data_IF_131585941521
#
_entry.id   IF_131585941521
#
_cell.length_a   1.000
_cell.length_b   1.000
_cell.length_c   1.000
_cell.angle_alpha   90.00
_cell.angle_beta   90.00
_cell.angle_gamma   90.00
#
_symmetry.space_group_name_H-M   'P 1'
#
loop_
_entity.id
_entity.type
_entity.pdbx_description
1 polymer ?
#
# COMPACT_ATOMS: atom_id res chain seq x y z
N UNK A 1 13.39 -10.64 -9.65
CA UNK A 1 12.89 -10.95 -10.96
C UNK A 1 12.19 -11.87 -11.22
N UNK A 2 11.94 -13.40 -10.60
CA UNK A 2 11.57 -14.85 -11.45
C UNK A 2 10.35 -15.50 -10.95
N UNK A 3 9.58 -14.46 -9.68
CA UNK A 3 8.15 -15.10 -9.69
C UNK A 3 7.22 -14.61 -10.54
N UNK A 4 6.92 -13.68 -10.98
CA UNK A 4 6.34 -13.39 -11.81
C UNK A 4 5.73 -13.86 -12.72
N UNK A 5 7.15 -14.16 -13.48
CA UNK A 5 7.18 -14.72 -15.11
C UNK A 5 6.83 -16.28 -15.10
N UNK A 6 7.17 -17.30 -13.77
CA UNK A 6 6.47 -18.45 -13.78
C UNK A 6 4.61 -18.22 -13.30
N UNK A 7 4.36 -17.51 -12.45
CA UNK A 7 2.95 -17.56 -12.84
C UNK A 7 2.20 -16.93 -14.07
N UNK A 8 2.88 -16.26 -14.81
CA UNK A 8 2.08 -16.11 -15.94
C UNK A 8 1.96 -17.21 -17.31
N UNK A 9 3.31 -17.95 -17.04
CA UNK A 9 3.22 -19.53 -17.21
C UNK A 9 2.31 -20.53 -17.00
N UNK A 10 2.28 -20.78 -15.57
CA UNK A 10 1.42 -21.21 -14.56
C UNK A 10 -0.28 -20.84 -15.28
N UNK A 11 -0.53 -19.54 -15.53
CA UNK A 11 -1.43 -19.05 -15.79
C UNK A 11 -2.35 -19.14 -16.99
N UNK A 12 -1.01 -19.45 -17.96
CA UNK A 12 -1.26 -19.94 -19.01
C UNK A 12 -1.39 -21.40 -19.48
N UNK A 13 -0.68 -22.27 -18.83
CA UNK A 13 -0.65 -23.33 -18.73
C UNK A 13 -2.00 -24.00 -18.40
N UNK A 14 -3.10 -23.58 -17.43
CA UNK A 14 -4.33 -23.87 -16.41
C UNK A 14 -5.24 -23.04 -17.26
N UNK A 15 -5.30 -21.95 -17.80
CA UNK A 15 -6.65 -21.17 -17.36
C UNK A 15 -6.53 -19.70 -19.19
N UNK A 16 -5.28 -20.68 -19.78
CA UNK A 16 -5.44 -20.13 -21.16
C UNK A 16 -4.96 -18.98 -21.59
N UNK A 17 -4.79 -18.34 -22.79
CA UNK A 17 -3.90 -16.74 -22.81
C UNK A 17 -5.10 -15.77 -22.77
N UNK A 18 -6.72 -15.73 -22.60
CA UNK A 18 -7.56 -14.84 -22.55
C UNK A 18 -7.70 -14.35 -20.67
N UNK A 19 -7.52 -15.32 -20.09
CA UNK A 19 -7.35 -15.13 -18.78
C UNK A 19 -6.22 -14.68 -18.14
N UNK A 20 -5.30 -15.21 -18.87
CA UNK A 20 -3.48 -14.12 -18.57
C UNK A 20 -4.06 -12.99 -19.08
N UNK A 21 -4.32 -12.18 -19.97
CA UNK A 21 -4.76 -10.83 -20.37
C UNK A 21 -5.50 -10.27 -19.52
N UNK A 22 -6.07 -10.75 -19.09
CA UNK A 22 -7.49 -10.39 -17.75
C UNK A 22 -6.92 -10.42 -16.46
N UNK A 23 -6.26 -11.22 -16.04
CA UNK A 23 -5.33 -11.45 -15.03
C UNK A 23 -4.66 -10.56 -15.12
N UNK A 24 -3.63 -10.16 -15.70
CA UNK A 24 -2.23 -9.00 -16.13
C UNK A 24 -2.81 -7.42 -15.66
N UNK A 25 -4.50 -7.31 -16.82
CA UNK A 25 -5.23 -6.17 -16.70
C UNK A 25 -5.53 -5.66 -15.20
N UNK A 26 -6.34 -6.99 -14.88
CA UNK A 26 -6.78 -6.72 -13.86
C UNK A 26 -5.06 -6.41 -12.03
N UNK A 27 -4.03 -7.23 -12.29
CA UNK A 27 -3.14 -7.15 -11.26
C UNK A 27 -2.59 -5.70 -12.10
N UNK A 28 -2.44 -5.03 -12.75
CA UNK A 28 -1.82 -3.76 -13.29
C UNK A 28 -2.66 -2.54 -12.93
N UNK A 29 -3.89 -2.79 -13.25
CA UNK A 29 -5.00 -1.71 -12.20
C UNK A 29 -5.10 -1.75 -10.88
N UNK A 30 -4.67 -2.94 -9.98
CA UNK A 30 -4.78 -2.89 -8.85
C UNK A 30 -3.13 -2.40 -8.26
N UNK A 31 -2.11 -2.73 -8.96
CA UNK A 31 -0.87 -1.82 -8.91
C UNK A 31 -0.78 0.05 -9.09
N UNK A 32 -1.60 0.19 -10.18
CA UNK A 32 -1.51 1.66 -10.49
C UNK A 32 -2.34 2.27 -9.06
N UNK A 33 -3.50 1.68 -8.89
CA UNK A 33 -4.62 2.65 -7.94
C UNK A 33 -3.77 2.21 -6.19
N UNK A 34 -3.27 1.34 -6.23
CA UNK A 34 -2.21 1.42 -5.16
C UNK A 34 -1.00 2.21 -4.63
N UNK A 35 -0.07 2.26 -5.47
CA UNK A 35 0.44 3.22 -5.74
C UNK A 35 0.24 4.78 -5.77
N UNK A 36 -0.88 4.99 -6.23
CA UNK A 36 -1.35 6.29 -5.94
C UNK A 36 -2.08 6.63 -4.20
N UNK A 37 -2.66 5.76 -4.17
CA UNK A 37 -3.36 6.17 -2.42
C UNK A 37 -2.10 5.75 -1.99
N UNK A 38 -0.87 5.11 -1.76
CA UNK A 38 0.19 5.32 -1.13
C UNK A 38 0.76 6.51 -1.35
N UNK A 39 0.77 6.85 -2.31
CA UNK A 39 1.25 8.99 -3.12
C UNK A 39 0.64 9.74 -2.21
N UNK A 40 -1.08 9.51 -2.27
CA UNK A 40 -1.35 10.47 -1.42
C UNK A 40 -1.90 10.30 0.02
N UNK A 41 -1.11 9.18 0.64
CA UNK A 41 -0.93 8.74 2.10
C UNK A 41 0.78 9.68 3.00
N UNK A 42 1.45 9.46 1.66
CA UNK A 42 3.02 10.14 2.07
C UNK A 42 2.98 11.70 1.73
N UNK A 43 2.09 12.29 0.78
CA UNK A 43 1.47 13.47 1.02
C UNK A 43 1.12 13.94 1.80
N UNK A 44 -0.29 13.40 2.50
CA UNK A 44 -0.64 13.80 3.34
C UNK A 44 0.53 13.99 4.97
N UNK A 45 1.05 12.77 5.07
CA UNK A 45 2.03 12.86 5.70
C UNK A 45 3.21 14.06 6.07
N UNK A 46 3.78 14.28 5.02
CA UNK A 46 4.47 15.61 5.30
C UNK A 46 3.78 17.20 4.97
N UNK A 47 2.58 17.14 4.63
CA UNK A 47 1.31 18.14 4.84
C UNK A 47 1.16 18.99 6.30
N UNK A 48 1.80 17.07 7.18
CA UNK A 48 1.34 17.40 8.39
C UNK A 48 2.30 17.87 9.04
N UNK A 49 3.68 17.70 8.69
CA UNK A 49 5.14 17.85 9.02
C UNK A 49 5.27 19.69 8.65
N UNK A 50 4.88 20.04 7.43
CA UNK A 50 5.95 21.18 6.50
C UNK A 50 4.01 21.50 5.91
N UNK A 51 3.73 22.60 6.37
CA UNK A 51 2.41 22.91 6.21
C UNK A 51 2.82 24.18 5.27
N UNK A 52 3.55 24.70 4.61
CA UNK A 52 4.09 25.99 3.73
C UNK A 52 3.56 25.37 2.41
N UNK A 53 3.31 24.19 1.92
CA UNK A 53 3.15 24.03 0.49
C UNK A 53 1.19 22.59 1.09
N UNK A 54 0.44 23.83 -0.41
CA UNK A 54 -0.55 23.36 -0.51
C UNK A 54 -0.36 21.57 -0.46
N UNK A 55 -1.30 20.64 0.15
CA UNK A 55 -1.52 19.12 -0.06
C UNK A 55 -1.14 18.75 -1.41
N UNK A 56 -1.86 19.59 -2.60
CA UNK A 56 -1.73 18.71 -3.99
C UNK A 56 -0.22 19.15 -4.34
N UNK A 57 0.34 20.45 -4.00
CA UNK A 57 1.62 20.39 -4.29
C UNK A 57 2.73 19.52 -4.00
N UNK A 58 2.67 18.82 -2.28
CA UNK A 58 3.28 17.88 -1.94
C UNK A 58 3.20 16.94 -2.63
N UNK A 59 1.97 16.03 -3.38
CA UNK A 59 1.30 14.96 -4.18
C UNK A 59 2.16 14.91 -5.39
N UNK A 60 2.29 16.26 -6.02
CA UNK A 60 3.33 16.24 -7.43
C UNK A 60 4.65 15.96 -7.07
N UNK A 61 5.07 16.63 -5.95
CA UNK A 61 6.55 16.46 -5.90
C UNK A 61 6.86 15.48 -5.30
N UNK A 62 6.46 14.79 -4.52
CA UNK A 62 6.36 13.08 -4.10
C UNK A 62 6.03 12.18 -5.02
N UNK A 63 5.38 12.75 -6.06
CA UNK A 63 4.88 11.89 -7.39
C UNK A 63 6.53 12.02 -8.02
N UNK A 64 6.49 13.54 -8.38
CA UNK A 64 7.50 13.56 -9.20
C UNK A 64 8.97 12.98 -8.50
N UNK A 65 9.40 12.80 -7.59
CA UNK A 65 10.53 12.05 -7.08
C UNK A 65 10.18 10.80 -7.07
N UNK A 66 9.50 9.80 -7.09
CA UNK A 66 8.92 8.26 -7.04
C UNK A 66 8.99 8.05 -8.64
N UNK A 67 8.51 9.00 -9.43
CA UNK A 67 8.44 8.53 -10.55
C UNK A 67 9.97 8.46 -11.26
N UNK A 68 11.23 8.98 -10.91
CA UNK A 68 12.36 8.73 -11.20
C UNK A 68 12.76 7.37 -10.96
N UNK A 69 12.29 6.56 -9.79
CA UNK A 69 12.93 5.49 -9.08
C UNK A 69 12.16 4.38 -10.02
N UNK A 70 11.27 4.69 -11.16
CA UNK A 70 10.10 3.67 -12.42
C UNK A 70 11.28 3.49 -13.19
N UNK A 71 11.76 4.65 -13.96
CA UNK A 71 12.49 4.94 -15.03
C UNK A 71 13.83 4.74 -14.63
N UNK A 72 14.55 4.74 -13.63
CA UNK A 72 16.11 3.83 -13.63
C UNK A 72 15.69 3.04 -12.26
N UNK A 73 15.45 2.02 -13.17
CA UNK A 73 15.21 0.52 -11.42
C UNK A 73 16.77 0.10 -11.73
N UNK A 74 17.37 0.14 -10.83
CA UNK A 74 18.98 -0.70 -10.07
C UNK A 74 18.33 -1.55 -9.01
N UNK A 75 18.87 -3.03 -9.07
CA UNK A 75 18.63 -3.93 -7.92
C UNK A 75 19.16 -3.24 -6.72
N UNK A 76 19.83 -2.59 -6.96
CA UNK A 76 20.47 -1.69 -5.41
C UNK A 76 19.17 -0.71 -4.77
N UNK A 77 18.92 -0.14 -5.64
CA UNK A 77 17.84 1.19 -5.13
C UNK A 77 16.32 0.10 -4.63
N UNK A 78 16.01 -1.07 -5.31
CA UNK A 78 15.05 -1.77 -4.62
C UNK A 78 15.22 -2.52 -3.02
N UNK A 79 16.48 -2.99 -2.81
CA UNK A 79 17.15 -3.64 -1.87
C UNK A 79 16.89 -2.17 -0.72
N UNK A 80 17.94 -1.09 -0.84
CA UNK A 80 17.77 -0.03 0.16
C UNK A 80 16.19 0.43 0.12
N UNK A 81 15.10 0.64 -0.79
CA UNK A 81 13.65 0.51 -0.40
C UNK A 81 12.96 -0.23 0.44
N UNK A 82 13.31 -1.85 0.37
CA UNK A 82 12.96 -2.53 0.76
C UNK A 82 13.54 -2.47 2.69
N UNK A 83 14.36 -1.76 2.80
CA UNK A 83 15.16 -1.87 4.14
C UNK A 83 14.68 -0.44 4.85
N UNK A 84 14.45 0.36 3.93
CA UNK A 84 13.41 1.71 4.78
C UNK A 84 12.26 1.19 4.69
N UNK A 85 11.39 0.66 3.91
CA UNK A 85 9.69 -0.11 4.42
C UNK A 85 9.93 -0.79 5.81
N UNK A 86 10.90 -1.56 5.73
CA UNK A 86 10.82 -2.71 7.06
C UNK A 86 11.42 -1.69 8.42
N UNK A 87 12.03 -0.70 8.44
CA UNK A 87 12.54 0.30 9.17
C UNK A 87 11.14 1.37 9.49
N UNK A 88 10.90 1.42 8.91
CA UNK A 88 9.42 2.25 9.08
C UNK A 88 8.05 1.52 9.63
N UNK A 89 7.65 0.45 9.34
CA UNK A 89 7.00 -0.10 9.61
C UNK A 89 7.22 -0.72 11.46
N UNK A 90 8.61 -0.93 11.07
CA UNK A 90 8.81 -1.47 12.63
C UNK A 90 9.11 -0.01 13.76
N UNK A 91 9.65 0.90 13.08
CA UNK A 91 8.96 2.26 14.10
C UNK A 91 7.80 2.53 14.26
N UNK A 92 6.86 2.72 13.39
CA UNK A 92 5.28 2.96 13.72
C UNK A 92 5.02 1.74 14.74
N UNK A 93 5.47 0.17 14.47
CA UNK A 93 4.91 -0.54 15.49
C UNK A 93 5.39 -0.41 16.76
N UNK A 94 6.57 0.33 16.99
CA UNK A 94 7.16 0.55 18.58
C UNK A 94 6.47 1.88 19.14
N UNK A 95 6.54 2.68 18.35
CA UNK A 95 5.94 4.12 18.42
C UNK A 95 4.32 3.40 19.04
N UNK A 96 3.55 2.98 18.28
CA UNK A 96 1.84 3.14 18.59
C UNK A 96 2.28 1.76 19.96
N UNK A 97 3.00 0.95 20.05
CA UNK A 97 2.98 0.08 21.46
C UNK A 97 3.01 0.84 22.82
N UNK A 98 4.52 1.81 22.64
CA UNK A 98 4.84 2.89 23.72
C UNK A 98 3.89 3.95 23.81
N UNK A 99 2.85 4.54 22.63
CA UNK A 99 2.16 5.41 23.13
C UNK A 99 0.65 4.18 23.58
N UNK A 100 0.76 3.37 23.35
CA UNK A 100 -0.55 2.44 24.00
C UNK A 100 -0.09 2.23 25.66
N UNK A 101 0.65 2.07 25.93
CA UNK A 101 1.33 2.01 27.29
C UNK A 101 1.62 2.90 28.15
N UNK A 102 1.80 4.15 27.43
CA UNK A 102 2.38 5.56 28.03
C UNK A 102 0.50 6.34 28.41
N UNK A 103 -0.19 5.96 27.06
CA UNK A 103 -1.77 6.63 26.99
C UNK A 103 -2.42 5.71 27.77
N UNK A 104 -2.53 4.37 27.84
CA UNK A 104 -3.48 3.78 28.49
C UNK A 104 -4.78 3.62 27.80
N UNK A 105 -5.62 2.87 28.09
CA UNK A 105 -7.08 2.62 27.68
C UNK A 105 -7.92 4.06 28.07
N UNK A 106 -8.36 5.23 27.65
CA UNK A 106 -9.37 5.85 28.38
C UNK A 106 -10.53 5.10 29.06
N UNK A 107 -11.26 5.82 29.62
CA UNK A 107 -12.04 5.10 30.48
C UNK A 107 -13.13 5.31 29.93
N UNK A 108 -14.32 4.48 29.91
CA UNK A 108 -15.54 4.75 29.27
C UNK A 108 -15.50 4.20 27.52
N UNK A 109 -14.39 3.92 27.15
CA UNK A 109 -14.28 3.76 25.75
C UNK A 109 -15.65 2.74 25.54
N UNK A 110 -16.70 3.66 24.58
CA UNK A 110 -17.80 2.46 23.70
C UNK A 110 -17.02 2.12 22.55
N UNK A 111 -17.00 0.57 22.44
CA UNK A 111 -16.23 -0.13 21.04
C UNK A 111 -17.53 0.02 20.25
N UNK A 112 -17.85 0.80 19.67
CA UNK A 112 -18.64 0.79 17.99
C UNK A 112 -17.47 0.25 17.23
N UNK A 113 -19.28 -0.94 16.57
CA UNK A 113 -19.58 -1.66 16.02
C UNK A 113 -19.37 -1.15 14.36
N UNK A 114 -19.71 -1.41 13.22
CA UNK A 114 -20.32 -0.76 12.25
C UNK A 114 -21.77 -1.11 11.80
N UNK A 115 -22.18 0.24 12.38
CA UNK A 115 -23.99 0.86 12.76
C UNK A 115 -24.91 1.17 11.00
N UNK A 116 -24.09 0.63 10.27
CA UNK A 116 -24.79 0.37 8.99
C UNK A 116 -24.31 -0.35 7.80
N UNK A 117 -24.74 -1.18 6.92
CA UNK A 117 -24.15 -2.06 5.95
C UNK A 117 -22.92 -2.10 5.00
N UNK A 118 -22.72 -0.46 5.04
CA UNK A 118 -22.17 0.32 3.71
C UNK A 118 -20.84 0.40 4.74
N UNK A 119 -21.17 0.24 6.06
CA UNK A 119 -19.64 0.39 6.74
C UNK A 119 -18.50 -0.50 7.53
N UNK A 120 -19.95 -1.50 7.26
CA UNK A 120 -19.29 -3.13 7.33
C UNK A 120 -18.37 -3.49 6.04
N UNK A 121 -19.36 -3.09 4.93
CA UNK A 121 -18.73 -3.67 3.26
C UNK A 121 -17.29 -2.16 3.15
N UNK A 122 -17.31 -1.27 3.86
CA UNK A 122 -15.99 -0.82 3.71
C UNK A 122 -14.86 -0.78 4.25
N UNK A 123 -15.07 -1.07 5.82
CA UNK A 123 -13.73 -2.25 6.43
C UNK A 123 -13.79 -3.55 6.03
N UNK A 124 -14.69 -4.39 5.31
CA UNK A 124 -14.22 -5.26 4.55
C UNK A 124 -13.25 -5.41 3.54
N UNK A 125 -13.53 -4.42 2.60
CA UNK A 125 -13.08 -4.03 1.40
C UNK A 125 -11.61 -3.25 1.97
N UNK A 126 -10.95 -2.67 2.81
CA UNK A 126 -9.99 -1.78 3.19
C UNK A 126 -9.51 -2.90 3.67
N UNK A 127 -9.69 -4.49 4.02
CA UNK A 127 -9.08 -5.88 5.38
C UNK A 127 -8.25 -6.20 3.43
N UNK A 128 -9.36 -6.66 2.51
CA UNK A 128 -9.44 -7.37 1.31
C UNK A 128 -8.32 -6.58 0.72
N UNK A 129 -7.90 -5.36 0.70
CA UNK A 129 -7.29 -4.60 0.23
C UNK A 129 -5.75 -4.80 0.47
N UNK A 130 -5.54 -4.35 2.24
CA UNK A 130 -3.89 -4.84 2.96
C UNK A 130 -4.01 -6.16 2.52
N UNK A 131 -4.99 -7.63 2.69
CA UNK A 131 -4.15 -8.84 2.72
C UNK A 131 -4.51 -9.39 1.45
N UNK A 132 -5.14 -8.56 0.25
CA UNK A 132 -4.65 -9.25 -1.16
C UNK A 132 -3.84 -9.23 -1.79
N UNK A 133 -3.04 -9.52 -1.46
CA UNK A 133 -1.31 -9.22 -2.30
C UNK A 133 -1.19 -10.88 -2.57
N UNK A 134 -2.13 -11.85 -1.95
CA UNK A 134 -2.10 -12.91 -2.73
C UNK A 134 -2.31 -13.14 -4.04
N UNK A 135 -3.53 -12.61 -4.96
CA UNK A 135 -3.11 -12.56 -6.64
C UNK A 135 -1.99 -12.00 -7.04
N UNK A 136 -1.30 -11.18 -6.74
CA UNK A 136 -0.09 -10.30 -6.91
C UNK A 136 1.54 -11.51 -6.56
N UNK A 137 1.54 -12.08 -5.36
CA UNK A 137 2.59 -13.02 -4.83
C UNK A 137 2.58 -14.61 -4.98
N UNK A 138 2.54 -14.89 -6.18
CA UNK A 138 2.71 -16.27 -6.63
C UNK A 138 3.70 -15.66 -8.03
#
# INVERSE_FOLDING_TARGET
>A
GFGGLQWFEVLDGLLGPKWKAIGLAFNCTFLVFGSVIQLIGCASNIYYIDDKLDKRTWTYIFGACCATTVFIPSFHNYRVWSFLGLGMTTYTAWYLTIAAIVHGQVEGVTHSGPQKLVLYFTGATNILYTFGGHAVTV
#
